data_IF_107872037775
#
_entry.id   IF_107872037775
#
_cell.length_a   1.000
_cell.length_b   1.000
_cell.length_c   1.000
_cell.angle_alpha   90.00
_cell.angle_beta   90.00
_cell.angle_gamma   90.00
#
_symmetry.space_group_name_H-M   'P 1'
#
loop_
_entity.id
_entity.type
_entity.pdbx_description
1 polymer ?
#
# COMPACT_ATOMS: atom_id res chain seq x y z
N UNK A 1 -0.28 -11.76 -23.08
CA UNK A 1 0.18 -12.31 -21.35
C UNK A 1 -0.35 -11.19 -20.87
N UNK A 2 -1.27 -11.26 -19.83
CA UNK A 2 -1.89 -10.67 -18.91
C UNK A 2 -0.61 -10.35 -17.99
N UNK A 3 -0.52 -8.71 -17.44
CA UNK A 3 0.81 -8.45 -16.36
C UNK A 3 0.67 -9.04 -15.38
N UNK A 4 1.41 -9.74 -14.84
CA UNK A 4 1.44 -10.46 -13.52
C UNK A 4 1.06 -9.97 -12.35
N UNK A 5 1.19 -8.63 -12.48
CA UNK A 5 1.45 -7.30 -11.35
C UNK A 5 0.22 -6.66 -12.32
N UNK A 6 -0.72 -5.31 -11.57
CA UNK A 6 -1.25 -4.30 -11.86
C UNK A 6 -1.72 -3.81 -11.10
N UNK A 7 -0.97 -2.19 -10.61
CA UNK A 7 -0.91 -1.07 -9.95
C UNK A 7 -2.38 -0.32 -10.31
N UNK A 8 -3.26 -0.29 -9.21
CA UNK A 8 -4.86 0.58 -9.39
C UNK A 8 -4.33 1.82 -8.30
N UNK A 9 -3.52 3.13 -8.77
CA UNK A 9 -3.66 4.16 -8.24
C UNK A 9 -3.53 5.55 -9.25
N UNK A 10 -4.20 6.39 -9.06
CA UNK A 10 -4.42 7.70 -9.39
C UNK A 10 -3.38 8.26 -9.83
N UNK A 11 -2.96 9.38 -10.57
CA UNK A 11 -1.85 10.32 -11.15
C UNK A 11 -2.14 10.89 -9.99
N UNK A 12 -0.91 10.98 -9.18
CA UNK A 12 -0.20 12.08 -8.67
C UNK A 12 0.65 13.53 -9.06
N UNK A 13 0.95 14.17 -8.77
CA UNK A 13 1.42 15.06 -9.04
C UNK A 13 2.95 15.28 -8.31
N UNK A 14 3.95 14.40 -8.79
CA UNK A 14 5.02 14.66 -8.14
C UNK A 14 4.89 14.42 -6.58
N UNK A 15 4.94 12.48 -6.72
CA UNK A 15 4.54 12.50 -5.42
C UNK A 15 5.73 12.82 -3.89
N UNK A 16 5.74 12.37 -2.79
CA UNK A 16 6.78 11.70 -1.89
C UNK A 16 6.07 10.57 -1.63
N UNK A 17 6.93 9.30 -1.92
CA UNK A 17 6.22 8.17 -2.02
C UNK A 17 7.13 7.49 -0.71
N UNK A 18 6.12 6.73 0.28
CA UNK A 18 6.69 6.53 1.64
C UNK A 18 6.24 4.91 1.64
N UNK A 19 6.99 3.65 1.73
CA UNK A 19 7.07 2.51 1.90
C UNK A 19 6.66 2.28 3.38
N UNK A 20 6.12 0.84 3.54
CA UNK A 20 5.88 0.28 5.54
C UNK A 20 5.27 -1.10 4.97
N UNK A 21 6.46 -1.63 4.27
CA UNK A 21 5.59 -3.57 4.48
C UNK A 21 6.46 -4.01 5.89
N UNK A 22 5.53 -5.12 6.20
CA UNK A 22 5.87 -5.71 7.21
C UNK A 22 7.64 -5.86 6.87
N UNK A 23 8.12 -5.82 8.59
CA UNK A 23 9.74 -6.04 8.27
C UNK A 23 10.24 -6.48 9.80
N UNK A 24 11.60 -6.33 10.29
CA UNK A 24 11.99 -6.43 11.90
C UNK A 24 11.47 -5.28 12.15
N UNK A 25 10.42 -5.78 13.35
CA UNK A 25 10.14 -4.80 14.43
C UNK A 25 8.80 -4.59 14.20
N UNK A 26 8.58 -4.88 12.95
CA UNK A 26 7.13 -4.09 11.80
C UNK A 26 7.51 -2.17 12.14
N UNK A 27 8.70 -1.55 11.99
CA UNK A 27 9.00 -0.41 12.58
C UNK A 27 8.51 0.44 11.40
N UNK A 28 8.66 0.11 9.86
CA UNK A 28 8.50 0.81 9.05
C UNK A 28 6.61 0.71 8.48
N UNK A 29 6.09 -0.67 8.82
CA UNK A 29 4.65 -1.10 9.05
C UNK A 29 3.95 -0.04 9.96
N UNK A 30 4.95 -0.02 11.86
CA UNK A 30 4.14 1.17 12.51
C UNK A 30 4.07 2.49 12.07
N UNK A 31 5.49 2.86 11.64
CA UNK A 31 5.34 4.22 11.34
C UNK A 31 4.83 5.01 10.03
N UNK A 32 4.69 3.88 9.22
CA UNK A 32 3.30 3.91 7.96
C UNK A 32 2.02 4.30 7.82
N UNK A 33 1.09 3.79 8.64
CA UNK A 33 0.00 3.38 9.27
C UNK A 33 -0.37 4.56 10.53
N UNK A 34 0.81 4.83 11.12
CA UNK A 34 0.59 6.16 12.25
C UNK A 34 0.56 7.54 11.15
N UNK A 35 1.40 7.56 10.11
CA UNK A 35 1.21 8.47 9.02
C UNK A 35 -0.10 8.92 8.88
N UNK A 36 -0.56 7.64 8.03
CA UNK A 36 -2.01 7.62 6.92
C UNK A 36 -2.87 7.93 8.33
N UNK A 37 -3.00 7.46 9.31
CA UNK A 37 -3.84 7.98 10.44
C UNK A 37 -3.83 9.33 10.86
N UNK A 38 -2.51 9.98 11.09
CA UNK A 38 -2.65 11.23 11.90
C UNK A 38 -2.84 12.25 10.74
N UNK A 39 -2.67 12.12 9.27
CA UNK A 39 -2.55 12.87 8.29
C UNK A 39 -3.92 12.58 7.80
N UNK A 40 -4.80 11.41 8.00
CA UNK A 40 -5.95 11.65 7.86
C UNK A 40 -6.43 10.96 6.02
N UNK A 41 -4.93 10.13 5.59
CA UNK A 41 -5.34 9.64 4.18
C UNK A 41 -5.63 8.85 3.81
N UNK A 42 -6.71 8.98 2.14
CA UNK A 42 -7.53 8.07 2.27
C UNK A 42 -6.89 7.20 1.30
N UNK A 43 -7.58 6.26 1.26
CA UNK A 43 -6.93 4.58 0.23
C UNK A 43 -7.34 4.88 -1.19
N UNK A 44 -6.23 5.33 -1.62
CA UNK A 44 -6.17 5.94 -3.23
C UNK A 44 -5.74 4.86 -4.42
N UNK A 45 -5.77 3.59 -3.81
CA UNK A 45 -5.09 2.60 -5.16
C UNK A 45 -4.61 1.07 -4.05
N UNK A 46 -4.56 0.36 -4.74
CA UNK A 46 -3.85 -1.03 -4.13
C UNK A 46 -2.93 -1.74 -5.74
N UNK A 47 -2.79 -3.00 -5.29
CA UNK A 47 -1.99 -4.01 -6.32
C UNK A 47 -2.38 -5.28 -6.22
N UNK A 48 -2.97 -5.67 -7.47
CA UNK A 48 -3.51 -6.65 -8.45
C UNK A 48 -2.25 -7.84 -8.71
N UNK A 49 -2.25 -8.98 -8.21
CA UNK A 49 -1.75 -9.70 -9.02
C UNK A 49 -1.80 -11.18 -8.29
N UNK A 50 -1.99 -12.38 -9.45
CA UNK A 50 -1.81 -13.36 -9.00
C UNK A 50 -0.67 -14.19 -8.44
N UNK A 51 -0.15 -13.24 -7.55
CA UNK A 51 1.20 -13.73 -6.78
C UNK A 51 0.54 -13.60 -5.65
N UNK A 52 -0.23 -12.91 -4.91
CA UNK A 52 -0.79 -12.71 -3.80
C UNK A 52 -2.07 -13.46 -3.55
N UNK A 53 -1.67 -13.87 -2.19
CA UNK A 53 -2.39 -14.89 -1.61
C UNK A 53 -4.48 -14.70 -2.03
N UNK A 54 -5.33 -15.31 -2.02
CA UNK A 54 -7.11 -14.46 -2.14
C UNK A 54 -7.22 -13.91 -1.03
N UNK A 55 -7.08 -12.99 -0.71
CA UNK A 55 -7.30 -13.04 1.35
C UNK A 55 -7.75 -10.96 1.76
N UNK A 56 -8.72 -11.05 2.25
CA UNK A 56 -9.33 -9.57 2.33
C UNK A 56 -9.40 -9.39 3.95
N UNK A 57 -8.68 -8.28 3.82
CA UNK A 57 -8.49 -7.69 4.97
C UNK A 57 -9.60 -7.09 5.26
N UNK A 58 -9.81 -7.23 6.88
CA UNK A 58 -11.39 -6.65 6.88
C UNK A 58 -10.60 -5.72 8.50
N UNK A 59 -10.89 -3.90 8.27
CA UNK A 59 -10.21 -3.17 9.42
C UNK A 59 -11.39 -2.57 10.31
#
# INVERSE_FOLDING_TARGET
MEKPVELILPDIENPIFIEGYPGIGLVGHIAANFLTKELNMNMIGYIESSFLPPISLIL
#
